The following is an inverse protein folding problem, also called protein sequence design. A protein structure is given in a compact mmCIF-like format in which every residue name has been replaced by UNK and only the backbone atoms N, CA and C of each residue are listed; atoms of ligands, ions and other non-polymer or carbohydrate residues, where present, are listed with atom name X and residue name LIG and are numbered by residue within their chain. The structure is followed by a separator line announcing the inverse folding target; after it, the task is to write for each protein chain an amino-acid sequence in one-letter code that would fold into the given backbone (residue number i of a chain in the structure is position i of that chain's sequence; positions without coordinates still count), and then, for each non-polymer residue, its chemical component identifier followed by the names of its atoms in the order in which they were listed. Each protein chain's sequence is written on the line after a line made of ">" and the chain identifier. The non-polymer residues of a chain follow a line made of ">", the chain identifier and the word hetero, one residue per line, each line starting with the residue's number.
data_IF_139183472966
#
_entry.id   IF_139183472966
#
_cell.length_a   1.000
_cell.length_b   1.000
_cell.length_c   1.000
_cell.angle_alpha   90.00
_cell.angle_beta   90.00
_cell.angle_gamma   90.00
#
_symmetry.space_group_name_H-M   'P 1'
#
loop_
_entity.id
_entity.type
_entity.pdbx_description
1 polymer ?
#
# COMPACT_ATOMS: atom_id res chain seq x y z
N UNK A 1 3.59 -19.20 2.87
CA UNK A 1 2.13 -18.99 2.28
C UNK A 1 2.90 -17.69 1.34
N UNK A 2 2.17 -17.55 0.35
CA UNK A 2 2.72 -17.50 -1.20
C UNK A 2 2.63 -15.55 -0.97
N UNK A 3 3.68 -15.20 -1.06
CA UNK A 3 4.14 -13.81 -1.14
C UNK A 3 3.42 -13.09 -2.08
N UNK A 4 2.90 -11.59 -1.94
CA UNK A 4 2.17 -11.04 -3.35
C UNK A 4 3.55 -9.72 -3.28
N UNK A 5 3.60 -10.14 -4.96
CA UNK A 5 4.63 -8.70 -5.86
C UNK A 5 3.41 -7.45 -5.30
N UNK A 6 4.42 -6.57 -4.87
CA UNK A 6 3.52 -4.82 -4.53
C UNK A 6 3.53 -4.21 -6.44
N UNK A 7 4.15 -4.80 -7.31
CA UNK A 7 3.68 -4.04 -8.41
C UNK A 7 2.61 -4.51 -8.88
N UNK A 8 1.80 -5.58 -8.40
CA UNK A 8 0.41 -6.33 -9.25
C UNK A 8 -0.74 -5.20 -8.48
N UNK A 9 -0.34 -4.59 -7.40
CA UNK A 9 -1.11 -3.70 -6.85
C UNK A 9 -1.58 -2.49 -7.14
N UNK A 10 -0.40 -1.98 -7.72
CA UNK A 10 -0.32 -0.77 -8.68
C UNK A 10 -1.74 0.00 -9.37
N UNK A 11 -2.15 0.92 -9.54
CA UNK A 11 -3.65 1.01 -9.93
C UNK A 11 -4.88 0.76 -9.04
N UNK A 12 -5.00 -0.03 -8.07
CA UNK A 12 -5.38 -0.44 -7.08
C UNK A 12 -6.23 0.53 -6.36
N UNK A 13 -7.09 0.86 -5.70
CA UNK A 13 -7.39 1.36 -4.63
C UNK A 13 -7.24 0.59 -3.10
N UNK A 14 -6.10 1.57 -2.38
CA UNK A 14 -5.83 0.15 -1.36
C UNK A 14 -6.13 0.96 -0.05
N UNK A 15 -6.74 -0.37 0.81
CA UNK A 15 -6.19 0.16 2.23
C UNK A 15 -5.18 -0.33 2.79
N UNK A 16 -4.18 0.73 3.36
CA UNK A 16 -2.58 0.15 4.47
C UNK A 16 -2.61 0.22 5.54
N UNK A 17 -2.55 -0.65 6.33
CA UNK A 17 -3.35 -0.53 8.08
C UNK A 17 -0.96 -0.62 8.69
N UNK A 18 -0.97 0.47 9.10
CA UNK A 18 0.35 0.77 9.47
C UNK A 18 0.46 -0.21 10.92
N UNK A 19 1.87 -0.54 11.41
CA UNK A 19 2.19 -1.29 12.68
C UNK A 19 1.93 0.02 14.08
N UNK A 20 1.60 0.94 13.56
CA UNK A 20 1.17 1.79 14.70
C UNK A 20 -0.11 1.98 14.75
N UNK A 21 -1.34 1.20 13.91
CA UNK A 21 -2.43 1.21 13.88
C UNK A 21 -3.18 2.21 13.30
N UNK A 22 -2.35 3.44 12.28
CA UNK A 22 -2.53 4.39 11.26
C UNK A 22 -3.15 3.32 9.99
N UNK A 23 -4.26 3.89 9.38
CA UNK A 23 -4.70 3.50 8.51
C UNK A 23 -5.02 4.52 7.20
N UNK A 24 -4.85 4.29 6.49
CA UNK A 24 -4.37 4.91 4.97
C UNK A 24 -5.23 4.53 4.00
N UNK A 25 -5.50 5.29 3.23
CA UNK A 25 -6.74 4.76 2.14
C UNK A 25 -6.18 5.73 0.82
N UNK A 26 -5.29 5.18 -0.17
CA UNK A 26 -5.11 5.79 -1.59
C UNK A 26 -4.94 4.15 -2.66
N UNK A 27 -4.32 5.28 -3.40
CA UNK A 27 -3.11 4.36 -4.34
C UNK A 27 -1.67 4.29 -4.29
N UNK A 28 -1.47 3.35 -4.33
CA UNK A 28 0.29 3.09 -4.20
C UNK A 28 0.85 3.85 -5.42
N UNK A 29 1.70 4.36 -4.79
CA UNK A 29 2.59 5.01 -5.99
C UNK A 29 4.18 5.01 -5.32
N UNK A 30 4.83 4.51 -6.02
CA UNK A 30 6.50 4.05 -5.80
C UNK A 30 6.97 5.46 -6.11
N UNK A 31 7.79 5.74 -4.98
CA UNK A 31 8.31 6.86 -4.25
C UNK A 31 9.67 7.05 -5.88
N UNK A 32 9.75 8.02 -6.34
CA UNK A 32 10.97 8.08 -7.59
C UNK A 32 12.05 8.31 -6.82
N UNK A 33 12.18 8.88 -5.89
CA UNK A 33 13.16 9.86 -4.98
C UNK A 33 13.96 9.08 -3.72
N UNK A 34 13.06 7.91 -3.32
CA UNK A 34 13.31 7.27 -2.32
C UNK A 34 13.09 5.74 -3.01
N UNK A 35 14.22 5.09 -3.06
CA UNK A 35 14.20 3.59 -3.97
C UNK A 35 13.41 2.63 -2.48
N UNK A 36 13.63 3.27 -1.31
CA UNK A 36 13.39 2.09 -0.19
C UNK A 36 11.83 2.22 0.46
N UNK A 37 11.28 3.70 -0.12
CA UNK A 37 10.29 3.87 0.38
C UNK A 37 8.67 4.10 -0.60
N UNK A 38 7.40 3.80 -0.45
CA UNK A 38 6.36 3.74 -0.95
C UNK A 38 5.50 4.99 -0.41
N UNK A 39 4.50 5.43 -1.47
CA UNK A 39 3.72 6.76 -1.24
C UNK A 39 2.76 6.17 -1.10
N UNK A 40 1.31 6.62 -0.22
CA UNK A 40 0.09 6.42 -0.72
C UNK A 40 -0.75 7.89 -1.05
N UNK A 41 -0.90 7.99 -2.23
CA UNK A 41 -1.62 8.96 -2.54
C UNK A 41 -3.02 9.04 -1.97
N UNK A 42 -3.94 9.36 -1.09
CA UNK A 42 -5.01 9.29 -0.60
C UNK A 42 -5.90 9.81 -1.56
N UNK A 43 -7.23 8.89 -1.61
CA UNK A 43 -8.28 9.41 -2.65
C UNK A 43 -9.22 10.80 -2.03
N UNK A 44 -9.11 11.26 -1.02
CA UNK A 44 -9.72 12.54 -1.07
C UNK A 44 -8.35 13.84 -1.33
N UNK A 45 -8.12 14.14 -2.23
CA UNK A 45 -7.64 15.59 -2.46
C UNK A 45 -7.05 16.50 -1.87
N UNK A 46 -7.79 16.69 -0.06
CA UNK A 46 -7.69 17.43 0.83
C UNK A 46 -6.45 16.86 1.76
N UNK A 47 -5.90 15.52 1.67
CA UNK A 47 -5.55 14.53 2.58
C UNK A 47 -4.03 15.13 1.89
N UNK A 48 -3.10 15.11 3.29
CA UNK A 48 -1.61 15.10 2.52
C UNK A 48 -1.06 14.04 2.24
N UNK A 49 -0.16 14.03 1.06
CA UNK A 49 0.16 12.98 0.62
C UNK A 49 1.31 12.02 2.21
N UNK A 50 0.94 10.80 2.27
CA UNK A 50 1.37 10.25 3.95
C UNK A 50 2.56 9.73 3.07
N UNK A 51 4.11 9.42 3.18
CA UNK A 51 4.97 8.76 2.89
C UNK A 51 5.02 7.58 4.17
N UNK A 52 5.32 6.49 3.66
CA UNK A 52 5.45 5.58 5.42
C UNK A 52 6.53 4.31 4.49
N UNK A 53 7.52 3.93 5.47
CA UNK A 53 8.77 2.63 5.09
C UNK A 53 7.53 1.74 4.52
N UNK A 54 8.37 0.89 3.99
CA UNK A 54 7.76 -0.49 3.74
C UNK A 54 7.66 -1.78 5.03
N UNK A 55 8.87 -1.75 5.81
CA UNK A 55 8.65 -2.11 7.08
C UNK A 55 7.35 -2.08 8.42
N UNK A 56 6.79 -0.46 7.97
CA UNK A 56 5.61 -0.39 8.85
C UNK A 56 4.37 -0.44 8.51
N UNK A 57 4.57 -1.30 7.40
CA UNK A 57 3.15 -1.96 6.61
C UNK A 57 2.68 -3.00 7.49
N UNK A 58 1.84 -3.39 8.37
CA UNK A 58 1.52 -4.56 9.05
C UNK A 58 0.74 -5.40 7.51
N UNK A 59 -0.69 -4.59 7.22
CA UNK A 59 -1.77 -5.02 6.38
C UNK A 59 -2.05 -4.47 4.63
N UNK A 60 -2.14 -5.11 3.50
CA UNK A 60 -2.70 -3.86 2.83
C UNK A 60 -3.93 -5.12 2.73
N UNK A 61 -5.09 -3.84 2.13
CA UNK A 61 -6.42 -4.55 1.36
C UNK A 61 -6.74 -3.75 0.24
N UNK A 62 -7.36 -4.88 -0.84
CA UNK A 62 -7.79 -4.29 -2.13
C UNK A 62 -9.08 -5.07 -2.46
N UNK A 63 -9.86 -4.15 -3.52
CA UNK A 63 -11.03 -4.81 -4.08
C UNK A 63 -10.86 -5.25 -5.18
N UNK A 64 -10.67 -6.01 -5.41
CA UNK A 64 -10.25 -6.82 -7.14
C UNK A 64 -11.60 -7.94 -7.64
N UNK A 65 -12.61 -7.61 -9.03
CA UNK A 65 -13.49 -7.94 -9.40
C UNK A 65 -14.72 -8.35 -8.40
N UNK A 66 -15.35 -7.76 -6.92
CA UNK A 66 -15.96 -8.19 -6.11
C UNK A 66 -15.14 -8.68 -5.28
N UNK A 67 -14.25 -8.94 -4.61
CA UNK A 67 -13.96 -9.63 -4.08
C UNK A 67 -12.39 -8.81 -3.28
N UNK A 68 -12.27 -8.98 -1.74
CA UNK A 68 -11.53 -8.52 -0.98
C UNK A 68 -10.48 -9.07 -0.47
N UNK A 69 -9.31 -8.85 -1.21
CA UNK A 69 -7.83 -9.32 -0.26
C UNK A 69 -7.21 -8.98 0.59
N UNK A 70 -6.89 -9.71 1.66
CA UNK A 70 -5.71 -8.89 2.35
C UNK A 70 -4.73 -9.90 2.53
N UNK A 71 -3.95 -8.66 2.55
CA UNK A 71 -2.54 -9.48 2.31
C UNK A 71 -1.46 -8.84 3.50
N UNK A 72 -0.68 -9.97 4.36
CA UNK A 72 -0.25 -9.65 5.41
C UNK A 72 1.39 -10.05 5.63
N UNK A 73 1.87 -10.45 3.77
CA UNK A 73 2.75 -11.20 3.25
C UNK A 73 3.37 -10.52 2.21
N UNK A 74 3.98 -9.00 1.57
CA UNK A 74 4.31 -8.60 0.67
C UNK A 74 5.55 -8.46 0.36
N UNK A 75 6.14 -9.03 -0.96
CA UNK A 75 6.99 -8.95 -1.24
C UNK A 75 7.45 -7.41 -2.18
N UNK A 76 8.64 -6.88 -1.37
CA UNK A 76 8.93 -5.43 -2.13
C UNK A 76 10.05 -5.71 -3.17
N UNK A 77 10.57 -7.06 -3.10
CA UNK A 77 11.53 -7.41 -4.51
C UNK A 77 10.76 -6.82 -5.92
N UNK A 78 11.67 -6.45 -6.79
CA UNK A 78 11.52 -6.19 -7.58
C UNK A 78 11.53 -7.69 -8.75
#
# INVERSE_FOLDING_TARGET
>A
MKKININNLINNTLKVELKNGAVLTGYLVKDKHHTSSWVILPLNTFDNINSFNKSEIKTITYLSNKYIFKINEIDFKN
#
